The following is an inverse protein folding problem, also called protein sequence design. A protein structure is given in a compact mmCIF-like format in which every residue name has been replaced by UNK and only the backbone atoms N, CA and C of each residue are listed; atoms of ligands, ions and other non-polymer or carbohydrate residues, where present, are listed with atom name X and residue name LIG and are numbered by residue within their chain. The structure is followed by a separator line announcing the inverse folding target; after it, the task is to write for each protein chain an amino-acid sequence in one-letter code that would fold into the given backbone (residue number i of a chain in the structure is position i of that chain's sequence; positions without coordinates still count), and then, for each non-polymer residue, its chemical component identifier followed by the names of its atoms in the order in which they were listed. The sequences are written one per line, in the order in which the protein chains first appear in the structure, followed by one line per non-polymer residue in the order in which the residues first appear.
data_IF_460929346372
#
_entry.id   IF_460929346372
#
_cell.length_a   1.000
_cell.length_b   1.000
_cell.length_c   1.000
_cell.angle_alpha   90.00
_cell.angle_beta   90.00
_cell.angle_gamma   90.00
#
_symmetry.space_group_name_H-M   'P 1'
#
loop_
_entity.id
_entity.type
_entity.pdbx_description
1 polymer ?
#
# COMPACT_ATOMS: atom_id res chain seq x y z
N UNK A 1 34.36 -35.49 -2.36
CA UNK A 1 32.71 -35.25 -1.70
C UNK A 1 32.68 -33.48 -0.84
N UNK A 2 32.61 -33.06 -1.44
CA UNK A 2 32.78 -31.91 -0.97
C UNK A 2 31.31 -31.15 -0.34
N UNK A 3 32.03 -31.30 1.42
CA UNK A 3 30.70 -30.75 2.34
C UNK A 3 29.95 -29.19 1.63
N UNK A 4 28.81 -29.09 1.30
CA UNK A 4 28.16 -28.07 1.36
C UNK A 4 27.26 -27.24 2.55
N UNK A 5 27.70 -26.48 3.70
CA UNK A 5 27.33 -26.17 4.77
C UNK A 5 26.60 -25.18 4.18
N UNK A 6 25.08 -25.56 4.04
CA UNK A 6 23.46 -24.27 4.20
C UNK A 6 23.33 -24.07 5.40
N UNK A 7 23.87 -22.49 5.61
CA UNK A 7 23.63 -21.80 7.07
C UNK A 7 22.09 -21.24 7.03
N UNK A 8 21.35 -21.93 7.34
CA UNK A 8 20.12 -21.33 7.63
C UNK A 8 20.14 -20.70 8.99
N UNK A 9 20.47 -19.07 8.91
CA UNK A 9 20.21 -17.93 9.93
C UNK A 9 18.19 -17.72 9.37
N UNK A 10 18.00 -18.53 10.70
CA UNK A 10 16.72 -18.41 11.61
C UNK A 10 16.50 -16.77 12.07
N UNK A 11 16.49 -15.78 11.43
CA UNK A 11 15.66 -14.61 12.35
C UNK A 11 14.55 -14.87 12.90
N UNK A 12 14.59 -15.31 13.55
CA UNK A 12 13.34 -15.24 14.50
C UNK A 12 12.87 -13.60 15.30
N UNK A 13 12.39 -12.60 14.02
CA UNK A 13 12.18 -11.22 14.59
C UNK A 13 11.35 -11.46 16.17
N UNK A 14 11.58 -11.33 17.02
CA UNK A 14 10.20 -10.42 17.53
C UNK A 14 9.44 -9.62 17.10
N UNK A 15 8.90 -9.84 16.39
CA UNK A 15 7.96 -9.18 15.70
C UNK A 15 7.06 -7.48 16.70
N UNK A 16 7.95 -6.95 16.58
CA UNK A 16 7.21 -5.27 16.81
C UNK A 16 6.55 -5.49 15.48
N UNK A 17 5.18 -5.73 15.25
CA UNK A 17 5.36 -5.25 13.70
C UNK A 17 4.87 -3.52 13.90
N UNK A 18 5.77 -2.88 13.24
CA UNK A 18 5.94 -1.46 13.37
C UNK A 18 4.68 -1.56 12.69
N UNK A 19 3.96 -0.39 13.16
CA UNK A 19 2.78 0.27 12.49
C UNK A 19 3.48 1.35 11.59
N UNK A 20 2.46 1.45 10.38
CA UNK A 20 3.08 2.33 9.52
C UNK A 20 1.73 3.37 9.69
N UNK A 21 1.79 4.71 9.44
CA UNK A 21 1.18 5.95 9.39
C UNK A 21 0.70 6.57 8.19
N UNK A 22 -0.01 6.98 7.83
CA UNK A 22 0.27 7.69 6.21
C UNK A 22 -1.36 8.84 7.34
N UNK A 23 -0.17 9.69 6.84
CA UNK A 23 -0.79 11.26 7.91
C UNK A 23 -1.03 12.09 6.65
N UNK A 24 -2.10 13.03 6.76
CA UNK A 24 -2.21 14.54 6.38
C UNK A 24 -1.48 15.47 5.97
N UNK A 25 -1.22 15.87 4.73
CA UNK A 25 -0.69 16.67 4.14
C UNK A 25 1.16 16.57 4.52
N UNK A 26 2.14 17.19 4.54
CA UNK A 26 3.32 17.25 4.78
C UNK A 26 4.01 17.55 5.96
N UNK A 27 4.02 16.34 6.42
CA UNK A 27 5.08 16.88 8.56
C UNK A 27 4.52 15.11 9.01
N UNK A 28 5.78 14.77 9.75
CA UNK A 28 5.68 13.59 10.53
C UNK A 28 4.59 13.44 12.20
N UNK A 29 4.49 14.59 11.91
CA UNK A 29 3.42 14.69 13.27
C UNK A 29 2.09 15.56 12.97
N UNK A 30 1.32 15.01 11.61
CA UNK A 30 0.28 15.34 11.08
C UNK A 30 -0.48 14.48 11.59
N UNK A 31 -2.01 14.52 11.35
CA UNK A 31 -2.96 13.61 11.90
C UNK A 31 -2.50 12.41 11.31
N UNK A 32 -2.76 11.30 11.35
CA UNK A 32 -2.73 9.98 11.03
C UNK A 32 -3.95 9.60 10.79
N UNK A 33 -4.62 9.84 9.32
CA UNK A 33 -5.77 8.92 9.04
C UNK A 33 -5.95 7.86 8.14
N UNK A 34 -4.66 7.24 8.58
CA UNK A 34 -4.71 5.46 8.25
C UNK A 34 -3.48 4.66 9.13
N UNK A 35 -3.53 3.50 9.52
CA UNK A 35 -2.49 2.94 10.19
C UNK A 35 -2.25 1.77 9.82
N UNK A 36 -1.81 1.38 9.08
CA UNK A 36 -1.10 -0.52 8.39
C UNK A 36 -0.42 -0.87 8.98
N UNK A 37 -0.96 -2.23 9.62
CA UNK A 37 -0.33 -2.89 10.69
C UNK A 37 0.32 -4.79 10.00
N UNK A 38 0.49 -4.20 8.58
CA UNK A 38 1.31 -5.39 7.48
C UNK A 38 0.13 -6.47 6.81
N UNK A 39 -1.52 -6.25 7.69
CA UNK A 39 -2.26 -6.85 7.27
C UNK A 39 -3.95 -6.32 6.93
N UNK A 40 -3.56 -5.37 7.86
CA UNK A 40 -5.08 -4.43 8.11
C UNK A 40 -4.60 -2.88 7.81
N UNK A 41 -5.66 -2.12 7.07
CA UNK A 41 -5.52 -0.87 7.36
C UNK A 41 -6.73 -0.49 7.79
N UNK A 42 -6.43 0.49 8.72
CA UNK A 42 -7.58 0.81 9.82
C UNK A 42 -7.60 2.18 9.95
N UNK A 43 -8.69 2.92 10.13
CA UNK A 43 -8.97 4.75 10.38
C UNK A 43 -8.30 5.03 11.30
N UNK A 44 -7.53 5.93 11.37
CA UNK A 44 -6.84 6.59 12.26
C UNK A 44 -5.78 5.88 12.98
N UNK A 45 -5.47 6.99 13.92
CA UNK A 45 -4.19 5.70 14.46
C UNK A 45 -4.25 4.61 15.08
N UNK A 46 -3.82 3.87 15.38
CA UNK A 46 -3.82 2.51 16.13
C UNK A 46 -4.34 1.52 15.83
N UNK A 47 -3.88 0.14 16.71
CA UNK A 47 -4.43 -1.13 16.50
C UNK A 47 -5.95 -1.57 16.48
N UNK A 48 -7.16 -0.60 17.53
CA UNK A 48 -8.10 -0.66 17.99
C UNK A 48 -8.92 -0.04 17.14
N UNK A 49 -9.02 0.77 16.33
CA UNK A 49 -9.63 1.45 15.18
C UNK A 49 -10.43 0.36 13.93
N UNK A 50 -11.61 0.58 13.50
CA UNK A 50 -12.19 0.18 12.36
C UNK A 50 -11.35 -0.49 11.17
N UNK A 51 -10.94 -1.63 11.62
CA UNK A 51 -10.41 -1.81 9.84
C UNK A 51 -11.47 -1.61 8.08
N UNK A 52 -10.71 -0.89 7.71
CA UNK A 52 -11.53 -0.28 6.60
C UNK A 52 -11.25 -2.04 4.81
N UNK A 53 -9.79 -2.23 5.25
CA UNK A 53 -9.89 -3.46 4.73
C UNK A 53 -8.88 -4.31 4.90
N UNK A 54 -9.11 -5.52 4.92
CA UNK A 54 -7.99 -6.92 4.85
C UNK A 54 -7.34 -6.85 3.57
N UNK A 55 -5.56 -7.02 3.66
CA UNK A 55 -5.18 -7.36 2.49
C UNK A 55 -4.13 -8.37 2.48
N UNK A 56 -4.32 -9.59 2.19
CA UNK A 56 -3.71 -10.84 1.87
C UNK A 56 -2.19 -11.15 0.73
N UNK A 57 -1.90 -9.86 0.38
CA UNK A 57 -0.88 -9.80 -0.70
C UNK A 57 -1.46 -10.05 -2.39
N UNK A 58 -2.91 -10.21 -2.23
CA UNK A 58 -3.55 -9.94 -4.02
C UNK A 58 -4.30 -8.98 -3.90
N UNK A 59 -5.76 -9.55 -2.73
CA UNK A 59 -7.18 -8.98 -2.58
C UNK A 59 -6.62 -8.30 -1.28
N UNK A 60 -7.57 -6.92 -1.80
CA UNK A 60 -8.41 -6.30 -0.91
C UNK A 60 -9.33 -6.46 -0.51
N UNK A 61 -10.17 -6.46 1.17
CA UNK A 61 -11.16 -7.16 1.05
C UNK A 61 -11.74 -6.39 2.11
N UNK A 62 -13.02 -5.71 1.94
CA UNK A 62 -14.10 -4.97 2.69
C UNK A 62 -13.77 -5.56 4.36
N UNK A 63 -13.87 -4.29 5.20
CA UNK A 63 -13.32 -4.89 6.68
C UNK A 63 -12.38 -5.92 6.64
N UNK A 64 -12.80 -6.06 8.37
CA UNK A 64 -11.80 -7.50 8.77
C UNK A 64 -12.16 -8.71 8.27
N UNK A 65 -11.39 -9.29 7.17
CA UNK A 65 -11.78 -11.39 7.28
C UNK A 65 -11.15 -11.73 5.87
N UNK A 66 -10.48 -12.66 6.17
CA UNK A 66 -10.13 -13.36 4.48
C UNK A 66 -11.29 -13.65 3.72
N UNK A 67 -12.08 -13.99 4.38
CA UNK A 67 -13.32 -14.48 3.32
C UNK A 67 -14.80 -13.18 2.73
N UNK A 68 -13.92 -11.94 2.83
CA UNK A 68 -15.32 -10.84 2.36
C UNK A 68 -15.01 -10.44 1.26
N UNK A 69 -16.15 -9.72 0.62
CA UNK A 69 -16.31 -9.07 -0.08
C UNK A 69 -14.87 -8.42 -0.93
N UNK A 70 -14.00 -8.92 -2.06
CA UNK A 70 -13.44 -8.57 -2.78
C UNK A 70 -13.55 -6.93 -3.49
N UNK A 71 -12.45 -5.79 -2.94
CA UNK A 71 -13.31 -4.65 -3.35
C UNK A 71 -12.21 -4.32 -4.43
N UNK A 72 -10.58 -4.90 -5.03
CA UNK A 72 -9.83 -4.51 -5.94
C UNK A 72 -8.60 -6.20 -5.95
N UNK A 73 -8.09 -6.41 -6.65
CA UNK A 73 -7.07 -7.07 -6.62
C UNK A 73 -6.14 -6.70 -7.26
N UNK A 74 -4.23 -6.86 -6.74
CA UNK A 74 -2.91 -6.25 -7.10
C UNK A 74 -2.77 -7.62 -7.50
N UNK A 75 -1.90 -6.98 -8.84
CA UNK A 75 -1.01 -7.89 -9.56
C UNK A 75 0.69 -7.48 -9.65
N UNK A 76 0.95 -6.86 -9.10
CA UNK A 76 2.37 -6.26 -8.98
C UNK A 76 2.67 -5.00 -9.62
N UNK A 77 1.55 -4.72 -10.68
CA UNK A 77 1.44 -3.70 -11.79
C UNK A 77 0.48 -2.88 -11.42
N UNK A 78 -0.77 -3.42 -11.82
CA UNK A 78 -2.09 -3.14 -11.63
C UNK A 78 -3.12 -3.19 -10.41
N UNK A 79 -3.59 -2.22 -9.97
CA UNK A 79 -4.71 -2.05 -8.90
C UNK A 79 -5.84 -2.37 -10.18
N UNK A 80 -6.58 -3.14 -9.73
CA UNK A 80 -7.98 -4.05 -10.49
C UNK A 80 -9.27 -3.71 -9.74
N UNK A 81 -10.16 -3.13 -9.99
CA UNK A 81 -11.62 -3.82 -9.51
C UNK A 81 -12.36 -5.02 -9.14
N UNK A 82 -12.38 -5.22 -8.09
CA UNK A 82 -13.20 -6.75 -7.76
C UNK A 82 -12.18 -8.00 -7.45
N UNK A 83 -12.74 -8.74 -7.75
CA UNK A 83 -11.60 -10.70 -7.99
C UNK A 83 -11.26 -11.24 -9.23
N UNK A 84 -10.14 -10.56 -9.42
CA UNK A 84 -9.48 -11.51 -10.97
C UNK A 84 -8.18 -10.66 -11.35
N UNK A 85 -7.81 -11.24 -12.23
CA UNK A 85 -6.71 -10.66 -12.75
C UNK A 85 -7.03 -9.73 -14.63
N UNK A 86 -8.44 -9.99 -14.86
CA UNK A 86 -9.10 -9.59 -15.79
C UNK A 86 -9.61 -8.67 -16.28
N UNK A 87 -9.76 -8.16 -15.06
CA UNK A 87 -11.01 -6.94 -14.16
C UNK A 87 -10.49 -5.68 -14.69
N UNK A 88 -11.36 -4.64 -14.95
CA UNK A 88 -11.16 -3.03 -15.12
C UNK A 88 -9.14 -2.73 -14.76
N UNK A 89 -8.81 -2.24 -15.07
CA UNK A 89 -7.50 -1.92 -14.77
C UNK A 89 -8.11 0.03 -13.72
N UNK A 90 -7.81 -0.05 -12.29
CA UNK A 90 -8.40 1.10 -12.17
C UNK A 90 -7.05 2.36 -12.10
N UNK A 91 -5.59 1.53 -11.52
CA UNK A 91 -4.73 2.04 -11.70
C UNK A 91 -3.49 1.59 -12.63
N UNK A 92 -2.47 2.01 -12.53
CA UNK A 92 -0.53 1.38 -12.51
C UNK A 92 0.13 2.16 -12.01
N UNK A 93 0.96 0.77 -11.37
CA UNK A 93 2.46 1.62 -11.12
C UNK A 93 3.49 1.60 -11.74
N UNK A 94 4.21 1.87 -11.97
CA UNK A 94 5.04 2.31 -13.04
C UNK A 94 6.85 2.32 -12.39
N UNK A 95 6.94 2.29 -10.78
CA UNK A 95 7.76 2.53 -10.03
C UNK A 95 8.13 3.58 -9.68
N UNK A 96 7.82 4.77 -10.05
CA UNK A 96 7.82 6.46 -9.84
C UNK A 96 6.14 6.90 -9.50
N UNK A 97 5.50 7.18 -10.60
CA UNK A 97 3.90 6.71 -10.90
C UNK A 97 2.81 6.46 -10.86
N UNK A 98 1.99 6.46 -9.79
CA UNK A 98 0.45 6.35 -9.71
C UNK A 98 0.08 6.61 -11.30
N UNK A 99 -0.69 5.93 -12.11
CA UNK A 99 -1.27 6.04 -13.48
C UNK A 99 -2.77 5.97 -13.28
N UNK A 100 -3.59 7.04 -14.14
CA UNK A 100 -4.84 6.33 -14.18
C UNK A 100 -5.08 5.10 -15.37
N UNK A 101 -5.69 4.01 -15.06
CA UNK A 101 -6.30 3.04 -15.88
C UNK A 101 -4.85 2.32 -16.08
N UNK A 102 -4.83 1.54 -17.66
CA UNK A 102 -4.11 0.48 -17.90
C UNK A 102 -2.90 0.91 -18.57
N UNK A 103 -1.65 1.17 -18.59
CA UNK A 103 -0.56 1.56 -19.36
C UNK A 103 0.45 2.94 -18.39
N UNK A 104 1.28 2.18 -19.18
CA UNK A 104 2.69 3.52 -18.51
C UNK A 104 3.07 4.91 -19.32
N UNK A 105 2.11 5.10 -19.84
CA UNK A 105 1.78 6.55 -20.52
C UNK A 105 0.56 7.32 -20.81
N UNK A 106 -0.13 6.82 -19.46
CA UNK A 106 -1.05 7.59 -18.95
C UNK A 106 -1.41 8.44 -18.09
N UNK A 107 -2.51 9.40 -17.96
CA UNK A 107 -2.56 10.78 -16.39
C UNK A 107 -1.75 9.72 -16.01
N UNK A 108 -0.60 10.90 -15.55
CA UNK A 108 -0.02 10.38 -13.76
C UNK A 108 -1.21 11.64 -12.66
N UNK A 109 -1.42 10.57 -11.96
CA UNK A 109 -2.44 10.99 -10.67
C UNK A 109 -1.46 11.46 -9.64
N UNK A 110 -0.45 11.01 -8.88
CA UNK A 110 0.05 10.69 -7.88
C UNK A 110 1.72 10.15 -8.34
N UNK A 111 2.41 10.87 -7.75
CA UNK A 111 4.08 10.53 -7.90
C UNK A 111 4.53 9.98 -6.14
N UNK A 112 4.85 8.87 -6.02
CA UNK A 112 5.42 8.75 -4.30
C UNK A 112 7.16 8.30 -4.38
N UNK A 113 7.27 9.50 -3.79
CA UNK A 113 9.01 8.97 -3.24
C UNK A 113 9.08 8.13 -2.07
N UNK A 114 8.77 7.09 -1.62
CA UNK A 114 8.86 6.50 -0.50
C UNK A 114 8.34 7.16 1.24
N UNK A 115 8.40 8.52 1.04
CA UNK A 115 8.04 9.23 2.25
C UNK A 115 6.38 10.13 1.81
N UNK A 116 6.39 10.59 0.51
CA UNK A 116 5.33 11.36 0.23
C UNK A 116 4.67 11.37 -0.64
N UNK A 117 3.32 11.03 -0.70
CA UNK A 117 2.62 10.98 -1.68
C UNK A 117 2.33 12.35 -2.40
N UNK A 118 2.46 12.76 -3.58
CA UNK A 118 2.17 13.64 -4.34
C UNK A 118 1.08 13.98 -5.60
N UNK A 119 0.05 14.94 -5.54
CA UNK A 119 -0.72 15.32 -6.64
C UNK A 119 0.14 15.23 -7.77
N UNK A 120 -0.65 14.71 -8.91
CA UNK A 120 0.06 14.93 -10.11
C UNK A 120 2.05 14.41 -10.18
N UNK A 121 2.34 14.66 -11.39
CA UNK A 121 3.68 14.46 -12.30
C UNK A 121 4.67 15.58 -11.22
N UNK A 122 5.32 14.76 -10.54
CA UNK A 122 7.22 15.27 -10.15
C UNK A 122 7.17 15.63 -8.77
N UNK A 123 8.41 16.01 -8.18
CA UNK A 123 8.30 15.75 -6.46
C UNK A 123 8.34 17.53 -5.84
N UNK A 124 7.84 18.78 -6.61
CA UNK A 124 7.46 19.66 -5.42
C UNK A 124 5.84 19.95 -5.70
N UNK A 125 5.06 19.29 -6.46
CA UNK A 125 3.36 19.26 -6.28
C UNK A 125 3.18 19.16 -4.74
N UNK A 126 2.16 19.55 -4.35
CA UNK A 126 1.73 19.33 -2.86
C UNK A 126 1.57 17.87 -2.29
N UNK A 127 1.72 18.05 -0.77
CA UNK A 127 1.89 16.61 -0.43
C UNK A 127 0.46 16.18 -0.02
N UNK A 128 -0.26 15.35 -0.35
CA UNK A 128 -0.89 15.06 0.16
C UNK A 128 -1.20 14.15 1.45
N UNK A 129 -0.35 13.30 1.50
CA UNK A 129 0.22 12.24 1.91
C UNK A 129 1.75 12.44 2.57
N UNK A 130 2.07 11.84 4.07
CA UNK A 130 2.91 11.76 4.85
C UNK A 130 3.29 10.41 5.13
N UNK A 131 3.86 9.05 4.62
CA UNK A 131 4.28 7.98 4.91
C UNK A 131 5.10 7.72 6.30
N UNK A 132 4.85 7.24 7.45
CA UNK A 132 5.92 7.38 8.72
C UNK A 132 5.85 5.31 8.72
N UNK A 133 7.08 4.91 8.29
CA UNK A 133 7.07 3.39 8.41
C UNK A 133 7.19 2.93 7.03
N UNK A 134 6.92 1.08 6.77
CA UNK A 134 7.13 1.23 5.29
C UNK A 134 5.22 0.45 4.83
N UNK A 135 5.31 1.16 3.86
CA UNK A 135 3.51 1.45 3.62
C UNK A 135 3.93 -0.04 2.03
N UNK A 136 3.80 -1.09 1.77
CA UNK A 136 3.39 -1.19 0.30
C UNK A 136 2.51 -0.69 -0.60
N UNK A 137 3.12 -0.23 -1.81
CA UNK A 137 2.60 0.41 -2.68
C UNK A 137 1.29 0.64 -3.24
N UNK A 138 0.73 -0.58 -3.61
CA UNK A 138 -0.43 -1.07 -3.95
C UNK A 138 -1.44 -1.08 -2.42
N UNK A 139 -0.83 -0.55 -1.09
CA UNK A 139 -1.85 -0.23 0.06
C UNK A 139 -2.02 1.15 -0.22
N UNK A 140 -1.35 1.94 -0.65
CA UNK A 140 -0.93 3.00 -0.96
C UNK A 140 -1.64 3.47 -1.90
N UNK A 141 -2.13 3.13 -3.17
CA UNK A 141 -2.97 3.39 -4.52
C UNK A 141 -4.28 2.16 -4.14
N UNK A 142 -3.83 1.79 -3.23
CA UNK A 142 -5.75 1.88 -2.84
C UNK A 142 -6.25 2.43 -2.25
N UNK A 143 -6.02 3.40 -1.37
CA UNK A 143 -6.30 4.62 -0.45
C UNK A 143 -7.28 5.69 -1.18
N UNK A 144 -6.25 5.60 -2.45
CA UNK A 144 -6.16 7.25 -3.74
C UNK A 144 -6.97 6.83 -4.85
N UNK A 145 -7.58 6.00 -4.93
CA UNK A 145 -8.44 5.37 -5.98
C UNK A 145 -10.06 4.94 -5.68
#
# INVERSE_FOLDING_TARGET
MKLVISIILIFSSLGVDAQTYIRQGKGDYNEVLYTWDGKYLRQGKGDYNTVLVTYDGKYFRQGKGDYNTVLSTWDGKYLRLGKGDYNDVLCTWDGEYIRQGKGDYNTVLYTFDGKYLRQGKGNYNTVLYTITGELPIEVLIFIVN
#
